data_IF_830967844133
#
_entry.id   IF_830967844133
#
_cell.length_a   1.000
_cell.length_b   1.000
_cell.length_c   1.000
_cell.angle_alpha   90.00
_cell.angle_beta   90.00
_cell.angle_gamma   90.00
#
_symmetry.space_group_name_H-M   'P 1'
#
loop_
_entity.id
_entity.type
_entity.pdbx_description
1 polymer ?
#
# COMPACT_ATOMS: atom_id res chain seq x y z
N UNK A 1 34.59 -51.53 -24.86
CA UNK A 1 34.40 -50.62 -25.12
C UNK A 1 35.15 -49.15 -25.31
N UNK A 2 35.32 -48.42 -26.63
CA UNK A 2 36.16 -47.49 -26.23
C UNK A 2 35.75 -46.42 -26.20
N UNK A 3 35.83 -45.37 -24.82
CA UNK A 3 35.47 -44.29 -24.12
C UNK A 3 35.87 -43.14 -25.35
N UNK A 4 34.62 -42.48 -26.15
CA UNK A 4 35.11 -41.22 -26.86
C UNK A 4 35.22 -40.41 -26.14
N UNK A 5 36.24 -39.32 -26.78
CA UNK A 5 36.38 -37.94 -25.98
C UNK A 5 34.88 -37.26 -26.22
N UNK A 6 34.76 -36.25 -25.00
CA UNK A 6 33.31 -35.67 -25.03
C UNK A 6 33.57 -34.84 -26.82
N UNK A 7 32.88 -34.94 -27.74
CA UNK A 7 32.76 -33.62 -28.62
C UNK A 7 31.55 -32.31 -28.10
N UNK A 8 32.53 -31.38 -28.40
CA UNK A 8 31.49 -29.84 -28.49
C UNK A 8 30.70 -29.80 -29.50
N UNK A 9 29.36 -29.88 -28.72
CA UNK A 9 28.39 -29.66 -29.61
C UNK A 9 28.12 -28.51 -30.62
N UNK A 10 27.29 -28.89 -32.00
CA UNK A 10 27.72 -28.14 -33.18
C UNK A 10 26.97 -26.43 -32.87
N UNK A 11 26.92 -25.48 -33.58
CA UNK A 11 26.42 -24.35 -33.40
C UNK A 11 24.85 -24.71 -34.03
N UNK A 12 24.14 -25.02 -34.38
CA UNK A 12 22.62 -25.43 -33.67
C UNK A 12 22.20 -26.16 -32.29
N UNK A 13 23.07 -26.84 -31.94
CA UNK A 13 22.75 -27.58 -30.54
C UNK A 13 23.30 -26.15 -29.45
N UNK A 14 24.14 -25.68 -29.75
CA UNK A 14 24.31 -24.26 -28.48
C UNK A 14 23.12 -23.46 -28.53
N UNK A 15 22.97 -22.85 -30.12
CA UNK A 15 21.44 -22.21 -30.28
C UNK A 15 20.36 -22.82 -29.30
N UNK A 16 20.25 -23.45 -29.44
CA UNK A 16 18.73 -24.69 -29.05
C UNK A 16 18.98 -24.40 -27.82
N UNK A 17 20.27 -24.96 -27.18
CA UNK A 17 20.25 -24.94 -25.49
C UNK A 17 20.37 -23.76 -24.95
N UNK A 18 21.07 -22.47 -25.37
CA UNK A 18 21.33 -21.14 -25.33
C UNK A 18 19.22 -20.84 -25.14
N UNK A 19 18.68 -21.20 -25.85
CA UNK A 19 17.24 -20.74 -26.16
C UNK A 19 16.79 -21.22 -25.20
N UNK A 20 16.94 -22.89 -24.65
CA UNK A 20 15.83 -23.00 -23.49
C UNK A 20 15.97 -22.52 -22.26
N UNK A 21 17.64 -22.21 -21.85
CA UNK A 21 18.03 -22.11 -20.71
C UNK A 21 17.43 -20.66 -20.64
N UNK A 22 17.65 -19.63 -21.45
CA UNK A 22 16.81 -18.49 -21.82
C UNK A 22 15.64 -17.82 -21.33
N UNK A 23 14.57 -19.22 -21.91
CA UNK A 23 13.08 -19.27 -22.09
C UNK A 23 12.99 -19.67 -20.13
N UNK A 24 13.74 -20.73 -20.01
CA UNK A 24 13.67 -20.95 -18.80
C UNK A 24 14.16 -20.09 -17.90
N UNK A 25 14.77 -18.94 -17.72
CA UNK A 25 15.36 -17.76 -16.74
C UNK A 25 13.81 -16.65 -17.21
N UNK A 26 13.62 -16.11 -18.14
CA UNK A 26 12.83 -16.13 -18.44
C UNK A 26 11.16 -15.90 -17.14
N UNK A 27 11.20 -17.24 -17.90
CA UNK A 27 9.75 -17.95 -17.28
C UNK A 27 9.82 -17.62 -15.85
N UNK A 28 11.25 -18.12 -15.19
CA UNK A 28 11.23 -17.99 -13.11
C UNK A 28 10.87 -16.11 -13.09
N UNK A 29 11.45 -15.83 -14.22
CA UNK A 29 11.51 -14.08 -13.66
C UNK A 29 9.96 -13.87 -13.38
N UNK A 30 8.79 -13.79 -14.72
CA UNK A 30 7.74 -13.64 -14.39
C UNK A 30 6.79 -14.56 -13.42
N UNK A 31 7.06 -15.85 -13.34
CA UNK A 31 6.53 -16.53 -11.73
C UNK A 31 6.86 -15.46 -10.81
N UNK A 32 8.27 -15.04 -10.28
CA UNK A 32 8.64 -14.86 -9.03
C UNK A 32 7.55 -13.12 -9.27
N UNK A 33 7.84 -12.81 -10.64
CA UNK A 33 6.70 -11.33 -10.70
C UNK A 33 5.82 -11.40 -10.45
N UNK A 34 4.98 -12.31 -10.60
CA UNK A 34 3.27 -12.68 -10.11
C UNK A 34 2.95 -12.91 -8.92
N UNK A 35 4.39 -13.94 -8.14
CA UNK A 35 4.45 -14.51 -6.72
C UNK A 35 4.12 -13.58 -5.66
N UNK A 36 5.11 -12.44 -6.07
CA UNK A 36 5.12 -11.48 -5.14
C UNK A 36 4.46 -10.37 -5.06
N UNK A 37 3.49 -10.28 -6.26
CA UNK A 37 2.31 -9.10 -6.31
C UNK A 37 1.07 -9.45 -6.22
N UNK A 38 0.68 -11.26 -6.32
CA UNK A 38 -0.70 -11.59 -6.31
C UNK A 38 -1.66 -11.76 -4.76
N UNK A 39 -1.17 -11.05 -3.74
CA UNK A 39 -1.84 -10.65 -3.19
C UNK A 39 -2.89 -9.65 -3.10
N UNK A 40 -4.18 -9.89 -3.18
CA UNK A 40 -5.21 -9.25 -3.18
C UNK A 40 -5.71 -8.59 -2.24
N UNK A 41 -4.65 -8.11 -1.52
CA UNK A 41 -4.43 -6.70 -0.76
C UNK A 41 -3.65 -5.57 -1.70
N UNK A 42 -2.25 -6.35 -1.94
CA UNK A 42 -1.83 -5.36 -2.87
C UNK A 42 -2.73 -4.83 -3.92
N UNK A 43 -3.46 -5.76 -4.83
CA UNK A 43 -3.54 -5.73 -6.02
C UNK A 43 -5.23 -4.43 -5.65
N UNK A 44 -5.49 -4.59 -4.75
CA UNK A 44 -6.94 -3.88 -4.46
C UNK A 44 -6.32 -2.22 -4.52
N UNK A 45 -5.36 -2.39 -3.13
CA UNK A 45 -4.73 -1.07 -2.20
C UNK A 45 -4.12 -0.09 -2.96
N UNK A 46 -2.97 -0.98 -3.75
CA UNK A 46 -1.56 -0.40 -4.32
C UNK A 46 -1.88 -0.20 -5.81
N UNK A 47 -1.91 1.05 -6.14
CA UNK A 47 -2.18 1.47 -7.93
C UNK A 47 -0.92 1.62 -8.71
N UNK A 48 0.40 1.19 -7.99
CA UNK A 48 1.99 1.90 -8.65
C UNK A 48 2.33 0.69 -8.93
N UNK A 49 2.94 0.39 -10.32
CA UNK A 49 4.37 -0.49 -10.20
C UNK A 49 5.14 0.35 -10.03
N UNK A 50 6.28 -0.13 -9.13
CA UNK A 50 7.60 0.10 -8.66
C UNK A 50 9.07 -1.03 -9.43
N UNK A 51 9.65 -0.56 -9.47
CA UNK A 51 10.86 -1.43 -9.97
C UNK A 51 12.11 -0.81 -9.01
N UNK A 52 12.15 -1.78 -8.01
CA UNK A 52 12.64 -2.30 -6.73
C UNK A 52 14.22 -3.09 -7.05
N UNK A 53 15.25 -2.73 -6.32
CA UNK A 53 16.38 -4.09 -6.59
C UNK A 53 16.55 -4.91 -4.95
N UNK A 54 15.84 -6.12 -5.75
CA UNK A 54 15.67 -6.86 -4.60
C UNK A 54 17.29 -7.58 -4.24
N UNK A 55 17.83 -7.18 -3.02
CA UNK A 55 19.34 -7.73 -2.76
C UNK A 55 19.46 -8.95 -2.39
N UNK A 56 18.37 -10.04 -1.98
CA UNK A 56 18.60 -11.51 -1.98
C UNK A 56 18.42 -12.48 -3.47
N UNK A 57 18.03 -11.68 -4.52
CA UNK A 57 18.18 -12.22 -5.53
C UNK A 57 19.05 -11.48 -6.43
N UNK A 58 19.83 -10.20 -6.19
CA UNK A 58 20.26 -9.56 -6.67
C UNK A 58 19.78 -9.32 -8.14
N UNK A 59 18.52 -9.03 -8.27
CA UNK A 59 17.94 -8.60 -9.83
C UNK A 59 17.12 -7.16 -9.34
N UNK A 60 16.99 -6.91 -10.40
CA UNK A 60 15.78 -5.60 -10.48
C UNK A 60 14.49 -6.45 -10.43
N UNK A 61 13.59 -6.07 -10.14
CA UNK A 61 12.59 -6.67 -10.20
C UNK A 61 10.56 -6.02 -9.64
N UNK A 62 9.55 -5.84 -10.52
CA UNK A 62 8.88 -5.04 -10.58
C UNK A 62 7.93 -5.57 -9.59
N UNK A 63 7.79 -4.83 -8.72
CA UNK A 63 7.01 -4.99 -7.44
C UNK A 63 5.79 -3.76 -7.17
N UNK A 64 4.60 -4.32 -6.99
CA UNK A 64 3.49 -3.15 -6.58
C UNK A 64 4.23 -2.48 -5.61
N UNK A 65 4.39 -0.95 -5.46
CA UNK A 65 4.48 0.09 -4.66
C UNK A 65 3.55 -0.14 -3.14
N UNK A 66 4.28 -0.98 -1.98
CA UNK A 66 3.21 -0.65 -0.97
C UNK A 66 3.54 0.52 0.26
N UNK A 67 4.18 1.10 -0.51
CA UNK A 67 4.30 2.87 0.42
C UNK A 67 2.83 3.33 -0.10
N UNK A 68 2.66 3.54 -1.48
CA UNK A 68 1.36 4.03 -2.29
C UNK A 68 0.21 3.67 -2.13
N UNK A 69 -0.76 3.82 -0.91
CA UNK A 69 -1.94 3.26 -1.12
C UNK A 69 -3.21 4.47 -1.42
N UNK A 70 -2.43 4.45 -3.27
CA UNK A 70 -3.69 5.10 -4.19
C UNK A 70 -4.54 4.18 -4.82
N UNK A 71 -4.53 2.94 -4.63
CA UNK A 71 -5.54 1.97 -5.39
C UNK A 71 -6.94 2.29 -4.88
N UNK A 72 -8.01 1.37 -5.35
CA UNK A 72 -9.41 1.61 -5.24
C UNK A 72 -9.60 1.23 -3.40
N UNK A 73 -9.19 0.56 -2.88
CA UNK A 73 -8.99 -0.09 -1.36
C UNK A 73 -8.45 1.04 -0.72
N UNK A 74 -7.50 1.72 -0.94
CA UNK A 74 -6.55 2.54 -0.14
C UNK A 74 -8.11 4.12 -0.15
N UNK A 75 -7.90 4.09 -1.37
CA UNK A 75 -9.09 5.80 -1.61
C UNK A 75 -10.51 5.19 -0.66
N UNK A 76 -10.60 3.98 -1.33
CA UNK A 76 -11.84 3.86 -0.10
C UNK A 76 -11.76 3.82 1.58
N UNK A 77 -10.49 3.63 1.77
CA UNK A 77 -10.46 3.54 3.40
C UNK A 77 -10.01 4.90 3.42
N UNK A 78 -9.39 5.34 2.40
CA UNK A 78 -9.09 7.46 3.14
C UNK A 78 -10.59 7.99 3.30
N UNK A 79 -11.33 7.80 2.53
CA UNK A 79 -12.83 8.32 2.45
C UNK A 79 -13.45 8.08 3.80
N UNK A 80 -13.74 6.80 3.93
CA UNK A 80 -14.35 5.79 5.31
C UNK A 80 -14.04 6.70 6.72
N UNK A 81 -12.82 6.48 6.40
CA UNK A 81 -11.89 7.06 7.93
C UNK A 81 -11.97 8.35 8.11
N UNK A 82 -11.15 8.98 6.55
CA UNK A 82 -10.45 10.41 7.00
C UNK A 82 -11.88 11.11 6.92
N UNK A 83 -12.85 11.12 6.10
CA UNK A 83 -14.23 11.89 5.89
C UNK A 83 -15.20 11.76 6.36
N UNK A 84 -15.93 10.26 6.64
CA UNK A 84 -16.73 10.09 7.20
C UNK A 84 -16.73 9.79 9.18
N UNK A 85 -15.74 8.74 9.44
CA UNK A 85 -15.42 8.80 10.69
C UNK A 85 -14.69 9.70 11.67
N UNK A 86 -13.96 10.23 10.91
CA UNK A 86 -13.14 11.43 11.52
C UNK A 86 -14.60 12.74 11.68
N UNK A 87 -15.12 13.14 10.23
CA UNK A 87 -16.35 14.15 10.85
C UNK A 87 -17.02 13.72 12.12
N UNK A 88 -17.96 12.73 12.11
CA UNK A 88 -18.35 12.30 13.20
C UNK A 88 -17.74 11.88 14.54
N UNK A 89 -16.92 11.90 14.83
CA UNK A 89 -15.83 11.84 15.57
C UNK A 89 -15.49 13.51 16.35
N UNK A 90 -15.25 14.24 15.38
CA UNK A 90 -15.26 15.45 15.74
C UNK A 90 -16.87 16.25 15.75
N UNK A 91 -17.87 15.89 15.41
CA UNK A 91 -19.46 16.39 15.84
C UNK A 91 -19.19 15.74 16.84
N UNK A 92 -19.29 14.75 17.35
CA UNK A 92 -19.21 13.87 18.81
C UNK A 92 -18.82 14.33 19.63
N UNK A 93 -16.99 15.36 19.25
CA UNK A 93 -16.39 15.52 20.55
C UNK A 93 -16.98 16.87 21.02
N UNK A 94 -17.22 17.87 19.57
CA UNK A 94 -17.73 19.12 20.14
C UNK A 94 -18.69 19.66 20.50
N UNK A 95 -19.94 18.52 20.26
CA UNK A 95 -20.99 17.83 20.99
C UNK A 95 -21.14 18.23 22.66
N UNK A 96 -20.17 17.05 23.32
CA UNK A 96 -19.84 16.46 24.78
C UNK A 96 -19.37 18.12 25.49
N UNK A 97 -18.01 18.57 24.52
CA UNK A 97 -18.20 20.46 25.28
C UNK A 97 -18.95 20.83 25.48
N UNK A 98 -19.54 20.99 24.50
CA UNK A 98 -21.03 22.04 24.68
C UNK A 98 -21.66 21.60 25.54
N UNK A 99 -22.00 20.59 25.62
CA UNK A 99 -23.33 19.99 26.46
C UNK A 99 -22.74 20.33 28.12
N UNK A 100 -21.07 19.76 28.23
CA UNK A 100 -20.38 19.68 29.36
C UNK A 100 -20.15 21.28 29.74
N UNK A 101 -20.28 22.58 29.01
CA UNK A 101 -19.86 23.99 29.42
C UNK A 101 -21.37 24.57 29.76
N UNK A 102 -22.83 23.62 29.07
CA UNK A 102 -23.89 24.09 29.53
C UNK A 102 -24.34 23.55 30.58
N UNK A 103 -24.49 22.15 31.41
CA UNK A 103 -24.60 21.19 32.41
C UNK A 103 -23.72 22.03 33.52
N UNK A 104 -22.67 22.70 33.52
CA UNK A 104 -21.49 23.34 34.39
C UNK A 104 -21.84 24.83 34.51
N UNK A 105 -22.82 25.35 33.63
CA UNK A 105 -23.24 26.88 33.90
C UNK A 105 -22.81 27.89 33.24
N UNK A 106 -21.74 27.27 32.40
CA UNK A 106 -20.54 28.52 32.12
C UNK A 106 -20.52 29.08 31.17
N UNK A 107 -22.19 29.01 30.23
CA UNK A 107 -22.61 29.62 29.68
C UNK A 107 -23.21 31.21 29.84
N UNK A 108 -23.91 30.58 31.20
CA UNK A 108 -24.61 31.18 32.06
C UNK A 108 -23.65 32.64 33.18
N UNK A 109 -22.31 32.33 33.06
CA UNK A 109 -21.64 32.61 33.99
C UNK A 109 -21.66 34.06 34.10
N UNK A 110 -22.00 34.67 32.99
CA UNK A 110 -21.46 36.55 32.84
C UNK A 110 -23.37 36.46 32.47
N UNK A 111 -24.66 36.14 32.73
CA UNK A 111 -25.96 36.93 32.28
C UNK A 111 -26.05 37.05 33.81
N UNK A 112 -25.35 36.37 34.92
CA UNK A 112 -25.16 37.00 36.46
C UNK A 112 -25.41 38.50 36.53
N UNK A 113 -24.56 39.30 36.07
CA UNK A 113 -24.43 40.21 35.92
C UNK A 113 -24.81 41.16 35.20
N UNK A 114 -25.91 41.18 33.97
CA UNK A 114 -26.21 41.94 33.55
C UNK A 114 -27.27 43.09 33.72
N UNK A 115 -28.47 42.93 35.10
CA UNK A 115 -28.77 43.93 35.59
C UNK A 115 -27.98 44.69 37.19
N UNK A 116 -26.78 44.10 37.19
CA UNK A 116 -25.92 45.31 38.11
C UNK A 116 -25.79 46.77 37.78
N UNK A 117 -25.82 47.73 38.25
CA UNK A 117 -25.47 48.95 37.77
C UNK A 117 -24.19 49.23 38.01
N UNK A 118 -23.31 49.18 36.68
CA UNK A 118 -21.99 49.57 36.71
C UNK A 118 -21.90 51.20 37.99
N UNK A 119 -21.41 50.74 38.92
CA UNK A 119 -21.28 52.22 39.53
C UNK A 119 -19.92 52.88 38.81
#
# INVERSE_FOLDING_TARGET
MGVYPPVAGGPVYWALRNMFIGARRSSRRLMRVYDMNWDISKVVCNGVPRNSYNPSVNEWIWNVDTDLWNGAGGKAWFVLSGQIMFTFFWSFALYSVIERWYVNGKIDTFSKWQDRATD
#
